data_IF_944479121693
#
_entry.id   IF_944479121693
#
_cell.length_a   1.000
_cell.length_b   1.000
_cell.length_c   1.000
_cell.angle_alpha   90.00
_cell.angle_beta   90.00
_cell.angle_gamma   90.00
#
_symmetry.space_group_name_H-M   'P 1'
#
loop_
_entity.id
_entity.type
_entity.pdbx_description
1 polymer ?
#
# COMPACT_ATOMS: atom_id res chain seq x y z
N UNK A 1 5.74 -1.16 -6.71
CA UNK A 1 4.67 -2.29 -6.88
C UNK A 1 6.06 -3.64 -7.02
N UNK A 2 6.77 -3.90 -8.22
CA UNK A 2 7.49 -4.47 -8.55
C UNK A 2 8.56 -5.01 -7.30
N UNK A 3 9.82 -3.75 -6.79
CA UNK A 3 10.56 -4.12 -6.04
C UNK A 3 9.82 -4.77 -4.64
N UNK A 4 8.84 -4.43 -4.14
CA UNK A 4 7.83 -4.78 -3.07
C UNK A 4 7.53 -6.50 -3.27
N UNK A 5 7.06 -6.50 -4.37
CA UNK A 5 6.14 -7.56 -5.01
C UNK A 5 7.30 -8.93 -4.83
N UNK A 6 8.69 -8.36 -5.48
CA UNK A 6 9.60 -9.76 -5.40
C UNK A 6 10.48 -9.68 -4.06
N UNK A 7 10.68 -8.93 -3.24
CA UNK A 7 11.12 -8.94 -2.48
C UNK A 7 10.31 -9.99 -1.52
N UNK A 8 9.05 -9.43 -0.96
CA UNK A 8 7.72 -10.19 -0.63
C UNK A 8 8.06 -11.79 -0.58
N UNK A 9 8.01 -11.80 -2.20
CA UNK A 9 7.84 -13.78 -2.71
C UNK A 9 9.24 -13.76 -2.30
N UNK A 10 10.32 -13.45 -3.32
CA UNK A 10 11.86 -14.19 -3.64
C UNK A 10 12.18 -13.57 -2.65
N UNK A 11 12.02 -12.72 -1.34
CA UNK A 11 13.34 -12.47 -0.90
C UNK A 11 14.47 -11.58 -1.05
N UNK A 12 14.41 -11.01 -2.22
CA UNK A 12 14.82 -9.92 -2.55
C UNK A 12 14.38 -9.43 -4.11
N UNK A 13 14.47 -7.97 -3.53
CA UNK A 13 13.87 -6.56 -4.82
C UNK A 13 14.67 -7.05 -6.13
N UNK A 14 14.12 -6.91 -6.89
CA UNK A 14 13.96 -6.58 -8.34
C UNK A 14 14.48 -8.55 -8.95
N UNK A 15 14.36 -9.23 -8.30
CA UNK A 15 14.69 -10.82 -8.61
C UNK A 15 13.38 -11.35 -9.30
N UNK A 16 13.34 -10.78 -10.94
CA UNK A 16 12.27 -11.77 -11.28
C UNK A 16 12.56 -12.41 -12.92
N UNK A 17 12.30 -13.25 -13.16
CA UNK A 17 12.45 -13.78 -14.92
C UNK A 17 12.35 -12.28 -15.57
N UNK A 18 13.06 -12.33 -17.08
CA UNK A 18 13.22 -11.75 -17.98
C UNK A 18 12.32 -11.79 -18.66
N UNK A 19 11.28 -12.63 -19.13
CA UNK A 19 10.13 -12.60 -19.67
C UNK A 19 8.82 -11.94 -19.44
N UNK A 20 8.77 -11.40 -18.64
CA UNK A 20 7.46 -10.40 -18.27
C UNK A 20 7.23 -9.04 -19.18
N UNK A 21 5.55 -9.09 -19.03
CA UNK A 21 5.32 -7.60 -19.10
C UNK A 21 5.58 -6.51 -18.65
N UNK A 22 6.65 -5.34 -18.54
CA UNK A 22 6.72 -4.61 -17.35
C UNK A 22 5.51 -3.30 -17.87
N UNK A 23 4.86 -2.47 -16.93
CA UNK A 23 4.06 -1.97 -17.47
C UNK A 23 4.31 -0.92 -15.68
N UNK A 24 4.11 0.63 -16.27
CA UNK A 24 4.00 1.54 -15.29
C UNK A 24 2.50 1.91 -15.27
N UNK A 25 1.46 1.55 -16.19
CA UNK A 25 0.21 1.35 -16.57
C UNK A 25 -0.66 0.11 -16.13
N UNK A 26 -1.20 0.04 -15.21
CA UNK A 26 -1.78 -1.03 -14.56
C UNK A 26 -2.66 -1.48 -15.03
N UNK A 27 -3.64 -0.57 -16.14
CA UNK A 27 -4.75 -1.26 -17.33
C UNK A 27 -4.05 -1.73 -18.36
N UNK A 28 -2.82 -1.63 -18.57
CA UNK A 28 -1.85 -2.96 -19.43
C UNK A 28 -1.54 -3.97 -19.01
N UNK A 29 -1.34 -4.16 -17.92
CA UNK A 29 -1.22 -5.42 -16.99
C UNK A 29 -2.80 -6.07 -16.81
N UNK A 30 -3.74 -5.28 -16.81
CA UNK A 30 -5.09 -5.99 -16.34
C UNK A 30 -5.33 -6.58 -17.89
N UNK A 31 -5.25 -5.67 -18.68
CA UNK A 31 -5.00 -5.77 -20.39
C UNK A 31 -4.87 -7.19 -20.60
N UNK A 32 -3.58 -7.49 -20.47
CA UNK A 32 -2.40 -8.64 -20.56
C UNK A 32 -2.74 -9.94 -20.09
N UNK A 33 -3.51 -10.16 -18.52
CA UNK A 33 -4.19 -10.78 -17.80
C UNK A 33 -5.33 -11.49 -18.46
N UNK A 34 -5.91 -10.42 -18.72
CA UNK A 34 -7.51 -10.70 -18.95
C UNK A 34 -7.83 -11.17 -20.54
N UNK A 35 -6.80 -11.43 -21.33
CA UNK A 35 -6.25 -12.05 -22.64
C UNK A 35 -5.53 -13.36 -22.18
N UNK A 36 -5.32 -13.79 -21.32
CA UNK A 36 -4.01 -14.90 -21.34
C UNK A 36 -4.66 -15.65 -20.28
N UNK A 37 -5.55 -16.94 -20.70
CA UNK A 37 -5.50 -18.01 -19.69
C UNK A 37 -4.83 -18.58 -18.43
N UNK A 38 -3.41 -18.32 -19.05
CA UNK A 38 -2.26 -18.68 -18.04
C UNK A 38 -1.79 -17.38 -17.58
N UNK A 39 -2.06 -16.07 -17.84
CA UNK A 39 -1.35 -15.10 -17.66
C UNK A 39 -1.63 -14.54 -15.55
N UNK A 40 -0.29 -14.53 -15.07
CA UNK A 40 -0.13 -14.22 -14.00
C UNK A 40 0.12 -12.52 -13.99
N UNK A 41 -0.24 -11.93 -12.97
CA UNK A 41 0.00 -10.42 -12.61
C UNK A 41 -0.28 -9.91 -11.65
N UNK A 42 0.51 -8.85 -11.17
CA UNK A 42 0.25 -8.32 -9.61
C UNK A 42 0.64 -6.35 -9.91
N UNK A 43 -0.55 -6.03 -9.57
CA UNK A 43 -0.70 -4.69 -9.34
C UNK A 43 -2.07 -4.27 -8.36
N UNK A 44 -2.20 -3.16 -8.24
CA UNK A 44 -2.91 -2.35 -7.05
C UNK A 44 -4.26 -3.12 -7.16
N UNK A 45 -5.14 -3.11 -6.28
CA UNK A 45 -6.10 -3.47 -5.28
C UNK A 45 -7.73 -2.95 -5.93
N UNK A 46 -7.23 -1.74 -6.38
CA UNK A 46 -7.95 -0.54 -6.99
C UNK A 46 -8.61 -1.15 -8.11
N UNK A 47 -7.25 -1.42 -9.26
CA UNK A 47 -7.72 -2.30 -10.62
C UNK A 47 -8.05 -3.47 -10.99
N UNK A 48 -8.11 -4.34 -9.58
CA UNK A 48 -8.65 -5.35 -9.43
C UNK A 48 -10.46 -5.53 -9.28
N UNK A 49 -10.70 -4.74 -8.18
CA UNK A 49 -11.97 -4.17 -7.64
C UNK A 49 -12.62 -3.66 -9.11
N UNK A 50 -12.54 -3.01 -9.77
CA UNK A 50 -12.66 -2.51 -10.91
C UNK A 50 -13.05 -3.72 -12.26
N UNK A 51 -12.53 -4.61 -12.33
CA UNK A 51 -12.32 -5.36 -13.21
C UNK A 51 -12.53 -7.22 -12.36
N UNK A 52 -13.31 -7.24 -11.95
CA UNK A 52 -13.50 -8.25 -11.17
C UNK A 52 -14.51 -9.45 -11.81
N UNK A 53 -15.13 -8.97 -13.11
CA UNK A 53 -15.48 -9.66 -14.22
C UNK A 53 -14.76 -10.35 -15.10
N UNK A 54 -13.25 -9.40 -15.37
CA UNK A 54 -12.27 -10.51 -16.20
C UNK A 54 -11.28 -11.21 -15.86
N UNK A 55 -10.93 -10.96 -14.31
CA UNK A 55 -10.21 -11.25 -13.27
C UNK A 55 -10.32 -12.12 -12.48
N UNK A 56 -9.59 -12.99 -12.26
CA UNK A 56 -9.70 -14.40 -10.77
C UNK A 56 -8.34 -13.60 -9.81
N UNK A 57 -8.72 -13.64 -8.91
CA UNK A 57 -7.80 -13.09 -7.67
C UNK A 57 -7.64 -14.47 -7.22
N UNK A 58 -5.94 -14.53 -6.99
CA UNK A 58 -5.12 -15.41 -6.24
C UNK A 58 -5.47 -15.51 -4.65
N UNK A 59 -5.90 -16.38 -3.89
CA UNK A 59 -5.34 -16.24 -2.56
C UNK A 59 -4.16 -16.47 -1.79
N UNK A 60 -3.42 -16.05 -1.70
CA UNK A 60 -2.15 -15.44 -0.22
C UNK A 60 -1.65 -16.16 0.55
N UNK A 61 -1.23 -17.33 0.27
CA UNK A 61 -0.41 -17.75 1.81
C UNK A 61 0.80 -17.16 2.44
N UNK A 62 0.27 -16.34 3.82
CA UNK A 62 1.77 -15.79 4.67
C UNK A 62 2.35 -17.07 5.03
N UNK A 63 3.66 -16.77 5.32
CA UNK A 63 5.07 -17.89 5.85
C UNK A 63 4.04 -18.29 7.15
N UNK A 64 3.79 -18.30 7.90
CA UNK A 64 3.46 -19.34 8.77
C UNK A 64 1.96 -20.02 8.66
N UNK A 65 0.86 -19.40 7.96
CA UNK A 65 -0.14 -20.19 7.37
C UNK A 65 -0.08 -21.05 6.80
N UNK A 66 -1.37 -21.80 6.81
CA UNK A 66 -1.77 -22.86 5.93
C UNK A 66 -3.04 -22.46 4.67
N UNK A 67 -3.48 -21.69 5.17
CA UNK A 67 -4.92 -20.78 4.78
C UNK A 67 -4.61 -19.75 3.61
N UNK A 68 -4.64 -19.50 3.14
CA UNK A 68 -4.79 -18.66 1.24
C UNK A 68 -5.73 -17.55 2.34
N UNK A 69 -5.42 -16.05 1.91
CA UNK A 69 -6.25 -15.25 2.16
C UNK A 69 -6.62 -14.67 0.49
N UNK A 70 -7.92 -14.20 0.29
CA UNK A 70 -7.78 -13.36 -1.01
C UNK A 70 -7.74 -11.89 -0.72
N UNK A 71 -7.50 -11.26 -2.10
CA UNK A 71 -7.13 -9.59 -1.54
C UNK A 71 -8.60 -8.94 -1.63
N UNK A 72 -8.80 -8.29 -0.37
CA UNK A 72 -10.30 -7.33 -0.21
C UNK A 72 -9.69 -6.50 0.84
N UNK A 73 -10.87 -4.98 0.85
CA UNK A 73 -11.11 -3.90 1.40
C UNK A 73 -11.11 -4.76 2.92
N UNK A 74 -12.03 -5.38 3.25
CA UNK A 74 -11.61 -6.47 4.98
C UNK A 74 -11.08 -6.99 5.45
N UNK A 75 -9.87 -7.93 4.69
CA UNK A 75 -8.65 -8.61 4.69
C UNK A 75 -7.46 -7.59 4.47
N UNK A 76 -7.24 -6.36 3.94
CA UNK A 76 -6.72 -5.72 4.02
C UNK A 76 -6.63 -4.65 5.80
N UNK A 77 -8.11 -4.26 5.67
CA UNK A 77 -7.88 -3.75 6.85
C UNK A 77 -7.86 -4.28 8.14
N UNK A 78 -8.25 -5.39 7.95
CA UNK A 78 -8.06 -6.06 9.32
C UNK A 78 -6.81 -6.89 8.90
N UNK A 79 -5.55 -6.06 8.56
CA UNK A 79 -4.23 -7.25 8.40
C UNK A 79 -3.96 -8.61 8.42
N UNK A 80 -5.11 -9.30 7.77
CA UNK A 80 -5.23 -10.86 7.69
C UNK A 80 -4.37 -11.25 6.14
N UNK A 81 -4.95 -10.10 5.23
CA UNK A 81 -4.10 -10.07 4.07
C UNK A 81 -2.72 -9.79 4.15
N UNK A 82 -1.61 -10.63 3.90
CA UNK A 82 0.10 -10.73 4.07
C UNK A 82 0.49 -11.88 3.00
N UNK A 83 2.02 -11.32 2.85
CA UNK A 83 2.61 -10.22 3.08
C UNK A 83 2.68 -9.10 2.51
N UNK A 84 0.92 -9.22 1.41
CA UNK A 84 1.40 -8.15 -0.28
C UNK A 84 0.35 -6.60 0.18
N UNK A 85 0.01 -7.20 1.00
CA UNK A 85 -0.78 -5.78 1.96
C UNK A 85 0.72 -4.79 2.03
N UNK A 86 0.31 -3.02 2.20
CA UNK A 86 1.42 -2.29 2.20
C UNK A 86 0.70 -0.63 2.48
N UNK A 87 0.77 -0.12 3.75
CA UNK A 87 0.67 1.40 3.74
C UNK A 87 1.50 2.48 2.69
N UNK A 88 0.74 3.39 2.13
CA UNK A 88 0.86 4.27 1.13
C UNK A 88 1.72 5.48 2.04
N UNK A 89 2.49 5.98 1.50
CA UNK A 89 3.20 7.51 2.44
C UNK A 89 2.85 8.53 1.56
N UNK A 90 2.73 9.76 2.36
CA UNK A 90 3.46 10.91 1.42
C UNK A 90 4.75 11.47 2.48
N UNK A 91 5.88 12.00 1.61
CA UNK A 91 7.01 12.41 2.26
C UNK A 91 6.71 13.89 2.09
N UNK A 92 6.91 14.80 3.22
CA UNK A 92 7.00 16.16 3.36
C UNK A 92 8.78 16.51 3.67
N UNK A 93 9.15 17.46 2.80
CA UNK A 93 10.18 17.68 2.95
C UNK A 93 10.44 18.95 4.53
N UNK A 94 11.04 18.12 5.52
CA UNK A 94 11.02 19.56 6.85
C UNK A 94 12.27 20.15 6.46
N UNK A 95 13.38 20.80 5.55
CA UNK A 95 14.43 21.68 5.61
C UNK A 95 13.89 23.00 5.18
N UNK A 96 12.77 23.00 3.98
CA UNK A 96 12.03 24.21 3.11
C UNK A 96 10.26 24.01 3.15
N UNK A 97 10.02 22.85 3.05
CA UNK A 97 8.82 23.06 3.10
C UNK A 97 8.00 21.98 3.90
N UNK A 98 7.65 21.26 5.15
CA UNK A 98 7.02 21.23 6.01
C UNK A 98 5.89 22.36 7.26
N UNK A 99 7.02 23.37 6.57
CA UNK A 99 6.52 24.39 7.37
C UNK A 99 5.88 25.89 6.74
N UNK A 100 5.98 25.67 5.48
CA UNK A 100 5.58 26.38 4.20
C UNK A 100 4.34 26.16 4.86
N UNK A 101 3.43 27.63 4.30
CA UNK A 101 2.20 27.71 4.44
C UNK A 101 0.76 26.70 4.08
N UNK A 102 1.49 27.06 2.62
CA UNK A 102 0.57 26.19 1.42
C UNK A 102 0.93 24.70 1.79
N UNK A 103 2.12 24.19 1.87
CA UNK A 103 2.33 22.92 2.21
C UNK A 103 1.71 22.21 3.43
N UNK A 104 1.63 22.72 4.91
CA UNK A 104 0.98 22.79 5.47
C UNK A 104 -0.42 22.63 5.12
N UNK A 105 -1.38 23.96 4.97
CA UNK A 105 -2.76 23.75 4.41
C UNK A 105 -3.05 22.99 3.19
N UNK A 106 -2.13 22.24 2.45
CA UNK A 106 -2.43 20.58 1.81
C UNK A 106 -2.25 19.82 2.59
N UNK A 107 -1.23 19.72 3.24
CA UNK A 107 -1.74 18.59 4.05
C UNK A 107 -2.61 18.10 5.28
N UNK A 108 -2.87 19.16 5.47
CA UNK A 108 -4.24 19.15 6.87
C UNK A 108 -5.14 18.77 5.91
N UNK A 109 -5.12 19.52 4.69
CA UNK A 109 -6.52 19.39 4.20
C UNK A 109 -6.38 17.84 3.75
N UNK A 110 -5.41 17.32 3.00
CA UNK A 110 -5.08 15.76 2.82
C UNK A 110 -5.62 15.04 3.92
N UNK A 111 -5.20 15.22 5.21
CA UNK A 111 -5.30 14.70 6.27
C UNK A 111 -6.95 14.31 6.51
N UNK A 112 -7.26 15.39 6.00
CA UNK A 112 -8.80 15.98 7.19
C UNK A 112 -9.91 14.85 5.62
N UNK A 113 -9.80 15.29 4.88
CA UNK A 113 -10.41 14.56 3.63
C UNK A 113 -10.04 12.82 3.16
N UNK A 114 -8.94 12.75 3.31
CA UNK A 114 -8.08 11.04 3.02
C UNK A 114 -9.02 9.96 3.43
N UNK A 115 -10.35 10.11 4.30
CA UNK A 115 -10.99 8.85 5.09
C UNK A 115 -12.29 9.01 3.56
N UNK A 116 -12.83 10.13 3.18
CA UNK A 116 -13.30 10.08 1.73
C UNK A 116 -12.93 9.73 0.52
N UNK A 117 -11.51 10.37 0.16
CA UNK A 117 -11.22 10.32 -1.21
C UNK A 117 -10.34 9.20 -1.52
N UNK A 118 -9.44 8.38 -0.22
CA UNK A 118 -8.93 7.06 -0.71
C UNK A 118 -10.12 6.06 -0.89
N UNK A 119 -11.41 6.63 -0.41
CA UNK A 119 -12.32 5.32 -1.17
C UNK A 119 -12.79 5.51 -2.50
N UNK A 120 -12.81 7.02 -2.91
CA UNK A 120 -13.35 7.22 -4.08
C UNK A 120 -12.45 6.69 -4.89
N UNK A 121 -10.79 6.57 -4.42
CA UNK A 121 -10.26 6.32 -5.50
C UNK A 121 -9.68 4.30 -5.56
N UNK A 122 -10.83 3.78 -4.81
CA UNK A 122 -10.91 2.25 -4.55
C UNK A 122 -9.69 2.20 -3.77
N UNK A 123 -8.99 2.75 -2.94
CA UNK A 123 -7.94 2.51 -1.82
C UNK A 123 -8.38 1.96 -1.07
N UNK A 124 -7.87 1.08 0.29
CA UNK A 124 -7.96 1.09 1.30
C UNK A 124 -7.69 2.19 2.87
N UNK A 125 -8.74 2.72 3.10
CA UNK A 125 -8.30 3.96 4.09
C UNK A 125 -7.99 2.93 5.19
N UNK A 126 -7.49 3.65 6.28
CA UNK A 126 -6.88 4.05 7.46
C UNK A 126 -8.28 3.92 8.06
N UNK A 127 -8.34 3.58 9.82
CA UNK A 127 -9.29 3.55 10.60
C UNK A 127 -9.28 5.00 11.27
N UNK A 128 -10.22 5.79 11.63
CA UNK A 128 -10.27 7.03 12.44
C UNK A 128 -9.34 7.09 13.45
N UNK A 129 -9.19 6.34 14.28
CA UNK A 129 -8.12 6.32 15.13
C UNK A 129 -6.63 6.65 14.48
N UNK A 130 -6.41 5.77 13.53
CA UNK A 130 -5.01 5.89 12.90
C UNK A 130 -4.66 7.01 12.05
N UNK A 131 -5.80 7.57 11.53
CA UNK A 131 -5.75 9.29 11.07
C UNK A 131 -5.56 10.29 11.95
N UNK A 132 -6.56 9.82 13.48
CA UNK A 132 -5.94 10.67 14.56
C UNK A 132 -4.16 10.63 14.94
N UNK A 133 -4.02 9.63 14.97
CA UNK A 133 -2.75 9.70 15.53
C UNK A 133 -1.73 9.93 14.21
N UNK A 134 -1.71 9.91 12.96
CA UNK A 134 -0.82 10.43 11.85
C UNK A 134 -1.16 11.90 11.73
N UNK A 135 -2.36 12.65 12.08
CA UNK A 135 -2.25 14.27 12.12
C UNK A 135 -1.39 14.37 13.53
N UNK A 136 -1.94 13.83 14.93
CA UNK A 136 -0.52 14.26 15.46
C UNK A 136 0.81 13.76 15.29
N UNK A 137 0.88 13.10 15.09
CA UNK A 137 2.73 12.67 14.25
C UNK A 137 2.72 13.97 13.42
N UNK A 138 1.73 14.66 12.38
CA UNK A 138 2.15 15.39 11.78
C UNK A 138 2.23 16.92 12.61
N UNK A 139 1.31 17.27 13.43
CA UNK A 139 1.38 18.42 14.06
C UNK A 139 2.60 18.08 15.38
N UNK A 140 3.09 17.17 15.72
CA UNK A 140 4.47 17.29 16.49
C UNK A 140 5.77 17.30 15.68
N UNK A 141 5.97 17.59 14.39
CA UNK A 141 6.57 17.94 13.94
C UNK A 141 8.03 17.49 13.93
N UNK A 142 7.49 15.60 14.24
CA UNK A 142 8.73 14.86 14.24
C UNK A 142 9.13 14.01 12.88
N UNK A 143 10.51 14.50 12.94
CA UNK A 143 11.18 13.81 11.29
C UNK A 143 11.81 12.74 11.46
N UNK A 144 11.76 11.64 10.51
CA UNK A 144 11.98 10.48 10.24
C UNK A 144 10.75 9.62 9.87
N UNK A 145 10.73 8.06 9.86
CA UNK A 145 9.78 7.51 9.10
C UNK A 145 9.68 6.06 10.48
N UNK A 146 8.90 5.46 10.08
CA UNK A 146 8.41 4.72 11.45
C UNK A 146 9.35 3.42 10.91
N UNK A 147 9.89 3.42 9.43
CA UNK A 147 10.74 2.48 9.49
C UNK A 147 12.31 2.47 9.88
N UNK A 148 12.50 3.53 10.62
CA UNK A 148 14.04 4.22 10.59
C UNK A 148 14.62 3.84 9.66
N UNK A 149 14.93 3.85 8.46
CA UNK A 149 15.72 3.95 7.31
C UNK A 149 15.65 2.79 6.82
N UNK A 150 15.15 1.57 7.31
CA UNK A 150 15.42 -0.38 7.02
C UNK A 150 13.72 -0.53 6.63
N UNK A 151 13.94 -0.53 5.07
CA UNK A 151 12.67 -1.20 4.48
C UNK A 151 12.23 -2.81 5.20
N UNK A 152 10.54 -2.96 5.54
CA UNK A 152 10.50 -4.03 6.11
C UNK A 152 9.52 -4.46 5.16
N UNK A 153 9.18 -5.65 4.84
CA UNK A 153 7.87 -6.31 4.31
C UNK A 153 7.17 -6.74 5.00
N UNK A 154 5.72 -6.97 4.75
CA UNK A 154 4.38 -7.30 5.92
C UNK A 154 4.21 -6.62 7.48
N UNK A 155 4.54 -5.19 7.18
CA UNK A 155 4.72 -4.46 8.21
C UNK A 155 3.32 -4.15 8.28
N UNK A 156 2.34 -4.43 9.81
CA UNK A 156 1.36 -4.11 9.95
C UNK A 156 1.11 -2.77 10.52
N UNK A 157 -0.04 -1.78 10.05
CA UNK A 157 -0.27 -0.44 10.11
C UNK A 157 -0.11 -0.15 11.65
N UNK A 158 -1.08 -1.21 12.48
CA UNK A 158 -0.29 -1.11 13.94
C UNK A 158 0.78 -0.73 14.57
N UNK A 159 1.88 -1.46 13.95
CA UNK A 159 2.67 -1.13 14.76
C UNK A 159 3.51 0.11 13.92
N UNK A 160 3.81 0.04 12.48
CA UNK A 160 3.68 1.30 12.31
C UNK A 160 3.04 2.58 12.96
N UNK A 161 2.18 2.79 13.50
CA UNK A 161 1.17 3.65 13.66
C UNK A 161 1.75 3.45 15.52
N UNK A 162 2.33 2.75 16.00
CA UNK A 162 3.18 2.93 17.20
C UNK A 162 4.16 3.32 17.46
N UNK A 163 5.28 3.19 16.35
CA UNK A 163 6.51 3.48 15.98
C UNK A 163 6.42 4.95 16.04
N UNK A 164 5.56 5.99 15.24
CA UNK A 164 5.25 6.97 14.82
C UNK A 164 4.42 7.84 16.12
N UNK A 165 4.43 7.37 17.32
CA UNK A 165 3.97 7.58 18.57
C UNK A 165 4.55 7.96 19.20
N UNK A 166 6.02 7.42 19.55
CA UNK A 166 7.19 7.21 20.62
C UNK A 166 7.82 8.71 19.82
#
# INVERSE_FOLDING_TARGET
TFDYFTEAINGKAKSSRSDYTASEDDNVLVTGVSGDKGGLGYFGLAYYLENKDKLNAVAVVAKDKTTGVLPSEATVMDGTYQPLSRPLFIYVNATKGAFDKDVKAFVEYYLANAPKLVKEVKFVPLTSGEYAAVSKHWQSKKSGSGFGGVPEVGVKIEDLIKRIKD
#
